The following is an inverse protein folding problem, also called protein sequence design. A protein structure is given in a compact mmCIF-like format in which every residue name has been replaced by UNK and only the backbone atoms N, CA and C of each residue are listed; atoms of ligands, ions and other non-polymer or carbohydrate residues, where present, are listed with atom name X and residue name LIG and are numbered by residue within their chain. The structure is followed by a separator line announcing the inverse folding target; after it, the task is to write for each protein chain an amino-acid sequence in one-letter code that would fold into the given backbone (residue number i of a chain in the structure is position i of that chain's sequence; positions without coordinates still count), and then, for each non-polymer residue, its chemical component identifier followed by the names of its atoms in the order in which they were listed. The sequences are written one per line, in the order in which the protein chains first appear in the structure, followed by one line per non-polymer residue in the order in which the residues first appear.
data_IF_574198978977
#
_entry.id   IF_574198978977
#
_cell.length_a   1.000
_cell.length_b   1.000
_cell.length_c   1.000
_cell.angle_alpha   90.00
_cell.angle_beta   90.00
_cell.angle_gamma   90.00
#
_symmetry.space_group_name_H-M   'P 1'
#
loop_
_entity.id
_entity.type
_entity.pdbx_description
1 polymer ?
#
# COMPACT_ATOMS: atom_id res chain seq x y z
N UNK A 1 17.03 4.52 26.75
CA UNK A 1 17.07 5.09 25.21
C UNK A 1 16.91 6.33 24.85
N UNK A 2 17.97 6.87 24.16
CA UNK A 2 18.03 8.34 24.16
C UNK A 2 17.79 8.58 22.23
N UNK A 3 17.06 9.42 22.04
CA UNK A 3 16.46 10.11 20.67
C UNK A 3 17.54 11.04 20.66
N UNK A 4 17.95 11.31 19.48
CA UNK A 4 19.02 12.41 18.96
C UNK A 4 18.51 13.65 18.57
N UNK A 5 18.78 14.52 18.36
CA UNK A 5 17.87 16.33 17.98
C UNK A 5 17.59 15.70 16.65
N UNK A 6 17.98 15.23 16.33
CA UNK A 6 18.06 14.78 14.51
C UNK A 6 16.85 13.92 14.47
N UNK A 7 17.05 12.88 15.25
CA UNK A 7 15.66 12.15 15.25
C UNK A 7 14.32 12.95 16.26
N UNK A 8 14.19 14.05 16.91
CA UNK A 8 13.12 14.63 17.28
C UNK A 8 12.29 15.52 16.82
N UNK A 9 13.67 16.04 15.70
CA UNK A 9 12.59 17.10 14.73
C UNK A 9 12.82 16.19 13.78
N UNK A 10 12.94 15.04 13.34
CA UNK A 10 12.33 14.36 12.02
C UNK A 10 10.83 13.75 12.61
N UNK A 11 10.61 13.27 13.71
CA UNK A 11 9.08 13.14 14.51
C UNK A 11 8.11 14.36 15.06
N UNK A 12 8.80 15.20 14.25
CA UNK A 12 7.68 16.58 14.82
C UNK A 12 7.40 17.05 13.31
N UNK A 13 8.53 17.04 12.49
CA UNK A 13 7.87 17.17 10.92
C UNK A 13 7.02 16.05 9.93
N UNK A 14 7.12 15.05 10.31
CA UNK A 14 6.23 13.89 9.50
C UNK A 14 4.57 14.25 10.31
N UNK A 15 3.76 14.44 9.24
CA UNK A 15 2.59 14.09 9.29
C UNK A 15 2.02 12.95 10.15
N UNK A 16 2.45 11.75 10.20
CA UNK A 16 1.55 10.69 10.61
C UNK A 16 0.16 10.61 10.04
N UNK A 17 0.18 10.46 8.71
CA UNK A 17 -1.14 10.08 8.01
C UNK A 17 -1.84 8.37 8.89
N UNK A 18 -0.87 7.66 9.01
CA UNK A 18 -1.88 6.39 10.12
C UNK A 18 -2.15 6.72 11.52
N UNK A 19 -1.68 7.70 11.74
CA UNK A 19 -2.04 8.20 13.19
C UNK A 19 -1.04 7.51 14.35
N UNK A 20 -1.39 7.60 15.80
CA UNK A 20 -0.32 7.35 16.47
C UNK A 20 -0.23 5.95 16.71
N UNK A 21 -1.07 5.06 15.66
CA UNK A 21 0.15 3.58 15.46
C UNK A 21 0.97 3.19 14.14
N UNK A 22 0.92 4.15 13.26
CA UNK A 22 2.37 4.53 12.49
C UNK A 22 3.36 5.15 13.48
N UNK A 23 2.92 5.98 14.14
CA UNK A 23 4.28 6.46 15.23
C UNK A 23 4.65 5.30 16.13
N UNK A 24 3.97 4.42 16.81
CA UNK A 24 4.28 3.80 17.70
C UNK A 24 5.09 2.03 16.55
N UNK A 25 4.54 2.03 15.67
CA UNK A 25 5.50 0.87 14.64
C UNK A 25 6.93 1.80 14.32
N UNK A 26 6.98 3.08 13.96
CA UNK A 26 8.11 3.40 13.41
C UNK A 26 9.21 3.52 14.69
N UNK A 27 8.71 4.10 15.76
CA UNK A 27 9.35 3.93 17.26
C UNK A 27 9.58 2.43 17.07
N UNK A 28 9.06 1.43 17.29
CA UNK A 28 9.13 0.21 17.79
C UNK A 28 10.68 -0.15 16.34
N UNK A 29 10.48 -0.12 15.29
CA UNK A 29 11.21 -0.60 14.27
C UNK A 29 12.56 -0.07 14.06
N UNK A 30 12.56 1.83 14.74
CA UNK A 30 13.59 2.44 14.87
C UNK A 30 14.79 1.94 16.32
N UNK A 31 13.91 1.43 17.30
CA UNK A 31 14.60 0.52 18.38
C UNK A 31 15.54 -0.51 18.01
N UNK A 32 14.80 -1.70 17.62
CA UNK A 32 15.00 -2.87 16.43
C UNK A 32 16.11 -2.59 15.73
N UNK A 33 16.69 -1.54 15.18
CA UNK A 33 17.55 -1.35 13.99
C UNK A 33 18.71 -0.72 15.12
N UNK A 34 18.38 0.13 15.73
CA UNK A 34 19.42 1.35 17.03
C UNK A 34 20.24 -0.38 17.65
N UNK A 35 18.86 -1.23 18.34
CA UNK A 35 19.83 -2.54 18.85
C UNK A 35 20.65 -3.33 18.00
N UNK A 36 20.07 -3.41 16.87
CA UNK A 36 21.07 -4.35 15.57
C UNK A 36 22.31 -3.66 14.82
N UNK A 37 22.56 -2.25 15.36
CA UNK A 37 23.87 -1.52 14.73
C UNK A 37 24.57 -1.10 15.97
N UNK A 38 24.27 -1.60 17.41
CA UNK A 38 25.28 -1.48 18.54
C UNK A 38 25.85 -2.46 19.11
N UNK A 39 27.11 -2.07 20.04
CA UNK A 39 27.69 -3.50 20.61
C UNK A 39 27.46 -2.39 22.01
N UNK A 40 26.90 -1.71 22.69
CA UNK A 40 27.03 -1.20 24.02
C UNK A 40 25.98 -0.93 24.70
N UNK A 41 25.77 -0.20 25.97
CA UNK A 41 24.99 0.01 27.04
C UNK A 41 23.78 1.00 26.88
N UNK A 42 24.14 1.86 25.71
CA UNK A 42 23.55 2.89 25.51
C UNK A 42 22.82 2.73 24.33
N UNK A 43 21.40 2.38 24.04
CA UNK A 43 20.75 2.90 22.58
C UNK A 43 20.40 4.10 22.17
N UNK A 44 20.90 4.70 21.15
CA UNK A 44 20.65 6.20 20.69
C UNK A 44 20.25 6.10 19.45
N UNK A 45 18.75 6.26 19.20
CA UNK A 45 17.74 6.38 18.31
C UNK A 45 18.33 7.69 16.68
N UNK A 46 18.81 7.53 16.02
CA UNK A 46 19.14 8.43 14.78
C UNK A 46 18.18 8.67 13.81
N UNK A 47 18.03 9.91 13.09
CA UNK A 47 16.89 9.67 12.25
C UNK A 47 16.68 8.85 10.95
N UNK A 48 18.07 7.86 11.05
CA UNK A 48 18.38 7.48 9.69
C UNK A 48 17.83 5.99 10.45
N UNK A 49 17.44 5.64 11.48
CA UNK A 49 16.74 4.46 11.93
C UNK A 49 15.10 4.24 11.72
N UNK A 50 15.25 5.87 11.26
CA UNK A 50 13.32 5.83 10.93
C UNK A 50 14.08 5.32 9.35
N UNK A 51 13.60 4.41 8.89
CA UNK A 51 13.48 4.11 7.62
C UNK A 51 12.47 4.58 6.99
N UNK A 52 12.41 6.27 6.22
CA UNK A 52 11.54 7.16 6.23
C UNK A 52 12.44 7.68 5.26
N UNK A 53 13.18 7.63 3.96
CA UNK A 53 13.91 8.17 3.13
C UNK A 53 13.36 7.41 2.15
N UNK A 54 12.72 7.61 1.29
CA UNK A 54 11.98 8.59 0.22
C UNK A 54 12.58 8.79 -0.86
N UNK A 55 11.57 8.70 -2.17
CA UNK A 55 11.80 8.15 -3.55
C UNK A 55 11.93 7.41 -4.65
N UNK A 56 11.19 6.35 -3.85
CA UNK A 56 11.32 5.44 -4.71
C UNK A 56 9.92 4.35 -4.37
N UNK A 57 9.27 4.35 -3.65
CA UNK A 57 7.67 4.16 -3.46
C UNK A 57 6.59 4.83 -4.46
N UNK A 58 6.15 4.68 -5.87
CA UNK A 58 5.01 5.49 -6.11
C UNK A 58 4.47 5.51 -5.19
N UNK A 59 4.17 7.19 -4.63
CA UNK A 59 3.18 7.76 -4.03
C UNK A 59 2.11 7.30 -4.62
N UNK A 60 1.37 6.51 -4.32
CA UNK A 60 -0.08 6.34 -3.93
C UNK A 60 -0.12 6.94 -3.06
N UNK A 61 -0.68 8.86 -3.49
CA UNK A 61 -1.70 8.93 -2.81
C UNK A 61 -2.83 8.04 -2.04
N UNK A 62 -2.49 8.10 -0.81
CA UNK A 62 -3.64 7.45 -0.28
C UNK A 62 -4.75 7.78 -1.03
N UNK A 63 -5.84 7.65 -1.82
CA UNK A 63 -6.69 7.75 -2.83
C UNK A 63 -7.16 8.56 -1.68
N UNK A 64 -7.55 9.75 -1.33
CA UNK A 64 -8.20 10.34 -0.22
C UNK A 64 -9.63 9.41 -0.14
N UNK A 65 -9.64 8.48 1.12
CA UNK A 65 -10.95 7.66 1.47
C UNK A 65 -11.84 8.33 0.47
N UNK A 66 -12.04 7.44 -0.54
CA UNK A 66 -13.31 7.82 -1.39
C UNK A 66 -14.04 7.52 -0.40
N UNK A 67 -15.18 9.03 -0.23
CA UNK A 67 -15.72 8.46 0.95
C UNK A 67 -17.64 8.00 0.22
N UNK A 68 -16.96 6.68 0.21
CA UNK A 68 -17.76 5.82 -0.39
C UNK A 68 -18.97 5.33 0.55
N UNK A 69 -19.87 5.91 1.28
CA UNK A 69 -21.14 5.01 1.27
C UNK A 69 -21.19 4.04 -0.38
N UNK A 70 -20.56 3.50 -0.39
CA UNK A 70 -20.61 2.17 -1.29
C UNK A 70 -21.56 1.34 -0.69
N UNK A 71 -22.39 1.03 -0.90
CA UNK A 71 -22.44 -0.22 -0.76
C UNK A 71 -22.11 -1.79 -1.42
N UNK A 72 -22.30 -2.67 -0.54
CA UNK A 72 -21.28 -4.09 -1.24
C UNK A 72 -21.06 -4.04 -1.93
N UNK A 73 -22.51 -4.07 -3.21
CA UNK A 73 -22.51 -4.13 -4.46
C UNK A 73 -21.65 -3.10 -5.75
N UNK A 74 -21.47 -1.94 -5.51
CA UNK A 74 -20.49 -0.91 -5.83
C UNK A 74 -19.10 -1.40 -5.73
N UNK A 75 -18.61 -1.34 -4.19
CA UNK A 75 -17.03 -2.08 -3.53
C UNK A 75 -16.60 -3.35 -4.58
N UNK A 76 -17.51 -4.18 -4.54
CA UNK A 76 -17.52 -5.52 -5.14
C UNK A 76 -17.22 -5.22 -6.87
N UNK A 77 -18.41 -4.59 -7.42
CA UNK A 77 -18.32 -4.63 -8.91
C UNK A 77 -16.71 -3.29 -9.30
N UNK A 78 -16.27 -2.53 -8.65
CA UNK A 78 -14.86 -2.11 -8.78
C UNK A 78 -13.42 -2.68 -8.61
N UNK A 79 -14.00 -3.33 -7.32
CA UNK A 79 -12.70 -4.49 -7.12
C UNK A 79 -12.78 -5.75 -8.31
N UNK A 80 -14.30 -5.89 -8.71
CA UNK A 80 -13.85 -6.89 -10.11
C UNK A 80 -13.22 -6.15 -11.41
N UNK A 81 -13.61 -4.94 -11.29
CA UNK A 81 -13.27 -3.74 -12.51
C UNK A 81 -11.64 -3.90 -12.18
N UNK A 82 -11.09 -3.14 -11.32
CA UNK A 82 -9.64 -3.08 -11.22
C UNK A 82 -8.79 -4.69 -11.70
N UNK A 83 -9.10 -5.64 -10.98
CA UNK A 83 -8.59 -7.02 -11.69
C UNK A 83 -8.68 -7.40 -12.72
N UNK A 84 -10.32 -7.13 -13.52
CA UNK A 84 -10.17 -7.58 -15.30
C UNK A 84 -9.26 -6.96 -15.58
N UNK A 85 -8.75 -5.24 -15.22
CA UNK A 85 -8.12 -4.59 -15.82
C UNK A 85 -6.73 -5.22 -16.31
N UNK A 86 -6.33 -4.91 -14.82
CA UNK A 86 -5.23 -5.66 -14.34
C UNK A 86 -4.33 -6.91 -15.34
N UNK A 87 -5.65 -8.26 -15.32
CA UNK A 87 -5.65 -8.93 -15.94
C UNK A 87 -4.99 -8.95 -17.55
N UNK A 88 -5.99 -7.94 -18.22
CA UNK A 88 -6.11 -7.81 -19.34
C UNK A 88 -4.81 -6.87 -19.79
N UNK A 89 -4.11 -6.43 -19.04
CA UNK A 89 -2.91 -5.55 -19.23
C UNK A 89 -1.83 -6.35 -19.09
N UNK A 90 -1.29 -7.13 -18.17
CA UNK A 90 -0.54 -8.50 -18.16
C UNK A 90 -0.86 -9.42 -19.07
N UNK A 91 -1.46 -9.88 -19.59
CA UNK A 91 -1.62 -11.01 -21.19
C UNK A 91 -2.13 -10.04 -22.13
N UNK A 92 -1.24 -8.77 -22.18
CA UNK A 92 -1.68 -8.37 -24.20
C UNK A 92 -3.10 -8.03 -24.02
N UNK A 93 -3.95 -8.15 -23.75
CA UNK A 93 -5.03 -8.03 -23.71
C UNK A 93 -6.06 -9.37 -24.44
N UNK A 94 -5.26 -10.13 -24.25
CA UNK A 94 -6.06 -11.81 -24.66
C UNK A 94 -7.19 -11.86 -23.43
N UNK A 95 -8.47 -12.51 -23.80
CA UNK A 95 -9.42 -12.40 -23.06
C UNK A 95 -9.33 -13.90 -22.70
N UNK A 96 -8.58 -14.87 -23.49
CA UNK A 96 -8.26 -16.38 -23.06
C UNK A 96 -7.35 -16.19 -22.24
N UNK A 97 -6.58 -15.60 -22.26
CA UNK A 97 -5.26 -15.70 -21.28
C UNK A 97 -5.57 -15.15 -19.85
N UNK A 98 -6.47 -13.90 -20.07
CA UNK A 98 -7.21 -13.16 -18.60
C UNK A 98 -7.79 -13.96 -18.21
N UNK A 99 -8.79 -14.82 -19.05
CA UNK A 99 -9.63 -15.85 -17.88
C UNK A 99 -9.14 -16.96 -17.24
N UNK A 100 -8.44 -17.94 -17.61
CA UNK A 100 -7.22 -18.35 -17.38
C UNK A 100 -6.04 -17.63 -15.98
N UNK A 101 -6.03 -16.79 -16.47
CA UNK A 101 -5.38 -16.18 -15.33
C UNK A 101 -6.09 -16.10 -13.60
N UNK A 102 -7.54 -15.40 -13.80
CA UNK A 102 -8.18 -15.32 -13.10
C UNK A 102 -9.39 -16.12 -12.66
N UNK A 103 -8.46 -17.68 -12.78
CA UNK A 103 -9.70 -19.43 -12.83
C UNK A 103 -10.60 -18.99 -13.07
N UNK A 104 -11.26 -18.52 -14.29
CA UNK A 104 -12.88 -18.54 -14.65
C UNK A 104 -13.16 -18.63 -16.44
N UNK A 105 -13.88 -19.14 -16.47
CA UNK A 105 -14.29 -19.53 -17.90
C UNK A 105 -14.41 -18.01 -18.58
N UNK A 106 -14.18 -18.04 -20.04
CA UNK A 106 -13.92 -16.77 -20.93
C UNK A 106 -15.57 -16.27 -20.94
N UNK A 107 -16.20 -17.03 -21.20
CA UNK A 107 -17.96 -16.39 -21.69
C UNK A 107 -18.16 -15.71 -20.39
N UNK A 108 -18.02 -16.15 -18.97
CA UNK A 108 -18.02 -15.65 -17.90
C UNK A 108 -17.05 -14.44 -17.86
N UNK A 109 -16.24 -14.26 -18.14
CA UNK A 109 -15.53 -12.67 -17.82
C UNK A 109 -15.71 -11.93 -18.96
N UNK A 110 -16.46 -12.35 -20.15
CA UNK A 110 -16.89 -11.66 -20.94
C UNK A 110 -18.28 -11.40 -20.44
N UNK A 111 -19.25 -12.31 -19.84
CA UNK A 111 -20.60 -11.35 -19.06
C UNK A 111 -20.08 -10.52 -18.16
N UNK A 112 -19.02 -10.63 -17.36
CA UNK A 112 -18.78 -9.94 -15.93
C UNK A 112 -18.27 -8.61 -16.72
N UNK A 113 -17.79 -8.52 -17.77
CA UNK A 113 -16.90 -7.50 -18.65
C UNK A 113 -18.20 -6.53 -18.92
N UNK A 114 -19.19 -7.40 -19.91
CA UNK A 114 -19.90 -6.21 -20.44
C UNK A 114 -20.83 -6.03 -19.14
N UNK A 115 -21.18 -6.62 -17.98
CA UNK A 115 -22.03 -6.09 -16.56
C UNK A 115 -21.11 -4.84 -15.99
N UNK A 116 -19.91 -5.20 -16.12
CA UNK A 116 -19.11 -3.50 -15.60
C UNK A 116 -18.62 -2.73 -16.56
N UNK A 117 -19.32 -2.46 -17.64
CA UNK A 117 -19.10 -1.81 -18.74
C UNK A 117 -17.78 -1.37 -19.18
N UNK A 118 -17.27 -2.68 -19.17
CA UNK A 118 -15.59 -2.33 -19.09
C UNK A 118 -15.38 -3.22 -21.03
N UNK A 119 -16.62 -3.84 -21.98
CA UNK A 119 -16.51 -3.72 -23.06
C UNK A 119 -18.32 -3.99 -23.76
N UNK A 120 -18.00 -2.95 -24.45
CA UNK A 120 -19.32 -2.55 -25.83
C UNK A 120 -18.78 -3.84 -26.77
#
# INVERSE_FOLDING_TARGET
MVLSPGARGHLLTYGWPGNVRELEHAIHRAVVLARATRSGDKIVIHARHFALHDENIPSVKPAAPESVNENLREATEEFQRQMITRALEQNNRSWAACARALEMDVANLHRLAKRLGLKG
#
